data_IF_680454073666
#
_entry.id   IF_680454073666
#
_cell.length_a   1.000
_cell.length_b   1.000
_cell.length_c   1.000
_cell.angle_alpha   90.00
_cell.angle_beta   90.00
_cell.angle_gamma   90.00
#
_symmetry.space_group_name_H-M   'P 1'
#
loop_
_entity.id
_entity.type
_entity.pdbx_description
1 polymer ?
#
# COMPACT_ATOMS: atom_id res chain seq x y z
N UNK A 1 11.83 12.15 12.04
CA UNK A 1 12.33 12.91 10.80
C UNK A 1 13.15 11.00 10.05
N UNK A 2 12.65 11.07 9.30
CA UNK A 2 13.60 10.07 7.76
C UNK A 2 14.73 10.86 7.96
N UNK A 3 15.94 10.06 8.56
CA UNK A 3 16.91 10.90 7.89
C UNK A 3 17.23 10.53 5.97
N UNK A 4 17.61 11.24 6.02
CA UNK A 4 18.09 11.16 4.26
C UNK A 4 19.15 10.35 3.79
N UNK A 5 18.91 9.32 4.29
CA UNK A 5 19.50 7.88 3.68
C UNK A 5 19.43 7.69 1.86
N UNK A 6 19.93 7.92 1.76
CA UNK A 6 20.10 7.55 0.18
C UNK A 6 19.04 6.38 -0.40
N UNK A 7 18.01 6.45 -0.28
CA UNK A 7 16.78 5.44 -0.61
C UNK A 7 16.76 5.19 -2.43
N UNK A 8 17.02 4.26 -3.07
CA UNK A 8 16.53 4.00 -4.13
C UNK A 8 15.12 3.56 -4.69
N UNK A 9 14.66 3.67 -5.35
CA UNK A 9 13.25 3.06 -5.94
C UNK A 9 13.79 1.92 -6.67
N UNK A 10 12.93 0.69 -5.60
CA UNK A 10 13.14 -0.71 -6.62
C UNK A 10 11.81 -0.68 -7.42
N UNK A 11 10.68 -1.28 -6.59
CA UNK A 11 9.56 -1.42 -7.63
C UNK A 11 8.73 -0.78 -7.08
N UNK A 12 7.52 -0.47 -7.81
CA UNK A 12 6.09 0.03 -8.19
C UNK A 12 5.11 -1.20 -8.47
N UNK A 13 4.21 -0.78 -7.39
CA UNK A 13 2.66 -1.88 -7.58
C UNK A 13 1.94 -1.20 -6.89
N UNK A 14 0.74 -1.58 -7.36
CA UNK A 14 -0.89 -1.00 -7.28
C UNK A 14 -1.26 -2.36 -6.94
N UNK A 15 -2.43 -2.16 -5.73
CA UNK A 15 -3.19 -3.32 -4.53
C UNK A 15 -4.34 -2.23 -4.96
N UNK A 16 -5.32 -3.34 -5.20
CA UNK A 16 -6.71 -2.73 -5.57
C UNK A 16 -7.83 -3.48 -4.96
N UNK A 17 -8.79 -2.82 -4.37
CA UNK A 17 -9.84 -3.54 -3.29
C UNK A 17 -10.84 -3.30 -4.15
N UNK A 18 -12.06 -3.87 -4.03
CA UNK A 18 -13.31 -3.38 -4.14
C UNK A 18 -14.24 -2.40 -3.20
N UNK A 19 -13.35 -1.73 -2.66
CA UNK A 19 -14.05 -0.60 -1.50
C UNK A 19 -13.90 0.62 -2.88
N UNK A 20 -15.13 1.25 -2.76
CA UNK A 20 -15.57 1.96 -3.52
C UNK A 20 -15.96 3.33 -2.01
N UNK A 21 -15.53 4.51 -2.72
CA UNK A 21 -15.94 5.87 -1.55
C UNK A 21 -17.26 6.49 -2.05
N UNK A 22 -17.46 6.33 -0.72
CA UNK A 22 -19.06 7.12 -0.33
C UNK A 22 -19.65 5.66 -0.42
N UNK A 23 -19.88 4.76 0.12
CA UNK A 23 -20.40 3.23 0.15
C UNK A 23 -20.47 2.98 1.27
N UNK A 24 -21.58 2.30 1.82
CA UNK A 24 -21.77 1.66 2.88
C UNK A 24 -21.47 0.56 2.95
N UNK A 25 -20.79 -0.24 3.90
CA UNK A 25 -20.09 -1.73 3.95
C UNK A 25 -20.83 -2.06 5.53
N UNK A 26 -20.86 -3.40 5.27
CA UNK A 26 -21.11 -3.91 6.66
C UNK A 26 -19.48 -4.32 7.54
N UNK A 27 -19.08 -4.28 8.50
CA UNK A 27 -18.53 -4.48 9.64
C UNK A 27 -17.46 -5.86 8.96
N UNK A 28 -18.26 -6.82 8.68
CA UNK A 28 -17.29 -8.01 7.62
C UNK A 28 -17.22 -7.66 6.55
N UNK A 29 -17.52 -7.13 5.16
CA UNK A 29 -17.81 -6.84 4.23
C UNK A 29 -16.00 -5.44 4.40
N UNK A 30 -16.00 -4.89 5.07
CA UNK A 30 -14.95 -3.40 5.49
C UNK A 30 -14.05 -4.33 6.03
N UNK A 31 -13.57 -5.74 7.15
CA UNK A 31 -12.50 -6.03 7.26
C UNK A 31 -12.14 -7.34 6.11
N UNK A 32 -12.97 -7.82 5.61
CA UNK A 32 -12.32 -8.87 4.47
C UNK A 32 -11.47 -7.94 3.23
N UNK A 33 -12.02 -6.99 3.13
CA UNK A 33 -11.75 -6.24 1.92
C UNK A 33 -10.37 -5.19 2.09
N UNK A 34 -10.14 -4.97 3.73
CA UNK A 34 -8.57 -4.40 3.91
C UNK A 34 -7.79 -5.61 4.55
N UNK A 35 -8.36 -6.84 4.93
CA UNK A 35 -8.06 -7.81 5.11
C UNK A 35 -6.43 -8.54 3.92
N UNK A 36 -7.07 -8.22 2.65
CA UNK A 36 -6.85 -8.73 1.65
C UNK A 36 -5.35 -7.96 1.48
N UNK A 37 -5.62 -6.35 1.16
CA UNK A 37 -4.58 -5.47 1.30
C UNK A 37 -3.26 -6.25 2.36
N UNK A 38 -3.46 -6.07 3.69
CA UNK A 38 -2.85 -6.41 4.73
C UNK A 38 -2.05 -7.61 3.97
N UNK A 39 -2.30 -8.80 3.32
CA UNK A 39 -1.74 -10.10 3.20
C UNK A 39 -0.91 -10.06 1.83
N UNK A 40 -1.07 -9.40 1.00
CA UNK A 40 -0.77 -8.55 0.41
C UNK A 40 0.79 -7.67 0.58
N UNK A 41 0.80 -7.05 1.16
CA UNK A 41 2.13 -5.93 1.92
C UNK A 41 2.68 -6.82 3.07
N UNK A 42 2.27 -7.84 3.62
CA UNK A 42 3.02 -9.05 4.42
C UNK A 42 4.05 -9.83 3.91
N UNK A 43 3.39 -10.13 2.58
CA UNK A 43 4.30 -11.05 1.43
C UNK A 43 5.57 -9.84 0.74
N UNK A 44 5.77 -8.84 1.42
CA UNK A 44 6.84 -8.28 0.57
C UNK A 44 7.94 -8.39 1.91
N UNK A 45 9.06 -8.27 1.64
CA UNK A 45 10.81 -8.24 2.06
C UNK A 45 10.76 -7.08 2.17
N UNK A 46 10.31 -6.14 1.13
CA UNK A 46 10.96 -4.56 1.13
C UNK A 46 10.58 -3.67 2.53
N UNK A 47 11.68 -3.13 3.51
CA UNK A 47 11.59 -2.27 4.68
C UNK A 47 10.54 -1.25 4.78
N UNK A 48 10.57 -0.47 3.75
CA UNK A 48 10.67 0.95 3.44
C UNK A 48 9.54 0.89 1.92
N UNK A 49 8.44 1.56 2.36
CA UNK A 49 7.33 1.85 1.18
C UNK A 49 6.67 3.71 0.83
N UNK A 50 6.54 4.12 -0.09
CA UNK A 50 6.14 5.39 -0.20
C UNK A 50 5.00 4.84 -0.46
N UNK A 51 3.73 5.25 -0.05
CA UNK A 51 2.45 5.22 -0.16
C UNK A 51 1.01 5.83 -1.18
N UNK A 52 0.99 6.25 -1.93
CA UNK A 52 0.09 6.41 -2.66
C UNK A 52 -1.10 6.01 -3.08
N UNK A 53 -2.46 6.79 -2.83
CA UNK A 53 -3.77 6.35 -2.63
C UNK A 53 -4.62 7.24 -3.11
N UNK A 54 -5.45 6.33 -3.81
CA UNK A 54 -6.13 7.32 -5.30
C UNK A 54 -7.59 6.04 -4.70
N UNK A 55 -8.91 6.96 -4.80
CA UNK A 55 -10.71 6.46 -4.36
C UNK A 55 -11.22 6.74 -5.67
N UNK A 56 -10.63 6.91 -6.57
CA UNK A 56 -11.96 6.90 -8.09
C UNK A 56 -11.31 6.03 -8.77
N UNK A 57 -12.59 5.06 -9.23
CA UNK A 57 -13.76 4.70 -8.55
C UNK A 57 -13.83 3.46 -7.54
N UNK A 58 -12.85 3.12 -7.41
CA UNK A 58 -12.02 2.31 -6.01
C UNK A 58 -11.19 2.76 -5.34
N UNK A 59 -10.87 2.22 -4.14
CA UNK A 59 -9.20 2.33 -3.24
C UNK A 59 -8.65 1.67 -3.66
N UNK A 60 -7.73 2.00 -4.68
CA UNK A 60 -5.75 1.66 -5.16
C UNK A 60 -4.88 2.53 -4.34
N UNK A 61 -3.95 1.69 -3.63
CA UNK A 61 -3.09 1.48 -3.33
C UNK A 61 -1.81 1.48 -4.12
N UNK A 62 -1.48 2.60 -4.41
CA UNK A 62 0.15 2.36 -5.34
C UNK A 62 1.01 2.08 -4.18
N UNK A 63 1.94 0.99 -4.28
CA UNK A 63 3.16 1.13 -3.13
C UNK A 63 4.59 1.11 -3.84
N UNK A 64 5.12 2.09 -3.83
CA UNK A 64 6.99 1.98 -4.57
C UNK A 64 7.70 1.31 -2.89
N UNK A 65 8.54 0.65 -3.46
CA UNK A 65 9.08 -0.14 -2.73
C UNK A 65 10.63 0.72 -2.32
N UNK A 66 11.47 0.44 -1.42
CA UNK A 66 12.82 1.37 -1.64
C UNK A 66 13.88 0.41 -1.31
N UNK A 67 15.16 0.48 -1.46
CA UNK A 67 16.43 0.22 -0.90
C UNK A 67 16.97 1.01 0.11
N UNK A 68 17.14 0.82 1.13
CA UNK A 68 18.67 1.93 1.34
C UNK A 68 19.83 1.39 0.39
N UNK A 69 20.47 2.47 0.39
CA UNK A 69 22.07 2.31 -0.14
C UNK A 69 23.12 2.16 1.34
N UNK A 70 23.32 1.36 1.53
CA UNK A 70 24.28 1.37 3.02
C UNK A 70 25.39 2.12 2.30
N UNK A 71 25.84 3.37 3.13
CA UNK A 71 26.97 4.35 3.12
C UNK A 71 28.04 3.48 2.65
#
# INVERSE_FOLDING_TARGET
MLNTTRLIKINKRSLFTNLRSNQLYSKEQLVNDLQVLTDEIQKRTEKVFFVKLKTTPYLQIELTSYKEIDK
#
